data_IF_706694810451
#
_entry.id   IF_706694810451
#
_cell.length_a   1.000
_cell.length_b   1.000
_cell.length_c   1.000
_cell.angle_alpha   90.00
_cell.angle_beta   90.00
_cell.angle_gamma   90.00
#
_symmetry.space_group_name_H-M   'P 1'
#
loop_
_entity.id
_entity.type
_entity.pdbx_description
1 polymer ?
#
# COMPACT_ATOMS: atom_id res chain seq x y z
N UNK A 1 -11.65 -27.12 -13.49
CA UNK A 1 -10.35 -27.13 -13.74
C UNK A 1 -8.98 -26.20 -14.12
N UNK A 2 -9.63 -25.38 -14.86
CA UNK A 2 -8.79 -24.09 -15.35
C UNK A 2 -8.56 -23.25 -14.00
N UNK A 3 -9.04 -22.81 -13.00
CA UNK A 3 -8.86 -22.02 -11.92
C UNK A 3 -8.19 -22.88 -10.67
N UNK A 4 -8.14 -24.10 -10.37
CA UNK A 4 -7.48 -24.74 -9.69
C UNK A 4 -5.41 -24.77 -10.40
N UNK A 5 -5.30 -24.59 -11.45
CA UNK A 5 -3.87 -24.46 -11.85
C UNK A 5 -3.45 -23.61 -11.06
N UNK A 6 -4.16 -22.31 -11.74
CA UNK A 6 -4.22 -20.37 -11.66
C UNK A 6 -3.21 -20.30 -9.86
N UNK A 7 -4.76 -21.06 -9.11
CA UNK A 7 -4.47 -20.93 -7.69
C UNK A 7 -3.24 -21.76 -6.97
N UNK A 8 -3.05 -23.03 -7.80
CA UNK A 8 -1.87 -23.96 -7.64
C UNK A 8 -0.53 -22.88 -8.01
N UNK A 9 -0.75 -22.36 -8.75
CA UNK A 9 0.83 -20.96 -9.24
C UNK A 9 0.47 -20.14 -8.30
N UNK A 10 -0.34 -19.81 -7.72
CA UNK A 10 -0.52 -18.48 -7.07
C UNK A 10 0.25 -18.89 -5.48
N UNK A 11 -0.15 -20.01 -5.16
CA UNK A 11 0.52 -20.38 -3.78
C UNK A 11 1.76 -21.07 -4.18
N UNK A 12 2.17 -21.66 -5.17
CA UNK A 12 3.47 -22.05 -5.40
C UNK A 12 4.04 -21.04 -5.33
N UNK A 13 4.03 -19.87 -5.88
CA UNK A 13 4.35 -18.36 -6.21
C UNK A 13 5.04 -17.79 -4.25
N UNK A 14 3.69 -17.88 -3.66
CA UNK A 14 4.00 -17.11 -2.63
C UNK A 14 4.84 -17.67 -1.61
N UNK A 15 5.06 -19.32 -1.25
CA UNK A 15 6.44 -20.27 -1.07
C UNK A 15 7.32 -19.56 -1.22
N UNK A 16 7.74 -19.67 -2.46
CA UNK A 16 8.97 -19.12 -2.82
C UNK A 16 9.54 -17.85 -2.71
N UNK A 17 9.04 -16.82 -2.19
CA UNK A 17 9.14 -15.02 -1.88
C UNK A 17 9.74 -15.44 -0.08
N UNK A 18 9.11 -16.31 0.65
CA UNK A 18 9.41 -16.59 2.31
C UNK A 18 10.87 -17.60 2.01
N UNK A 19 10.98 -18.35 1.49
CA UNK A 19 12.35 -19.01 1.50
C UNK A 19 13.99 -18.25 1.57
N UNK A 20 13.73 -17.46 1.31
CA UNK A 20 14.99 -15.96 0.55
C UNK A 20 15.68 -14.97 2.06
N UNK A 21 14.42 -15.18 2.83
CA UNK A 21 14.49 -14.16 4.25
C UNK A 21 15.31 -14.35 5.39
N UNK A 22 15.50 -15.85 5.63
CA UNK A 22 15.87 -16.10 7.15
C UNK A 22 17.31 -16.34 6.71
N UNK A 23 18.23 -14.50 7.01
CA UNK A 23 19.30 -14.92 7.55
C UNK A 23 19.36 -15.22 8.87
N UNK A 24 20.00 -16.24 9.19
CA UNK A 24 20.02 -16.98 10.85
C UNK A 24 21.08 -16.90 11.00
N UNK A 25 21.78 -16.31 12.11
CA UNK A 25 23.20 -16.39 12.25
C UNK A 25 23.16 -15.41 13.77
N UNK A 26 24.17 -16.03 14.71
CA UNK A 26 24.52 -15.10 15.86
C UNK A 26 25.07 -13.79 15.77
N UNK A 27 25.45 -13.82 14.49
CA UNK A 27 26.18 -12.16 14.40
C UNK A 27 25.32 -11.41 13.59
N UNK A 28 25.18 -9.88 13.68
CA UNK A 28 24.59 -9.09 13.07
C UNK A 28 25.17 -8.65 11.97
N UNK A 29 24.42 -8.66 10.43
CA UNK A 29 24.91 -8.74 9.00
C UNK A 29 24.64 -7.32 8.40
N UNK A 30 25.30 -6.89 7.54
CA UNK A 30 24.41 -5.78 6.74
C UNK A 30 23.77 -6.68 5.81
N UNK A 31 22.01 -5.93 5.43
CA UNK A 31 21.22 -7.17 4.44
C UNK A 31 20.79 -5.52 4.18
N UNK A 32 20.55 -5.43 2.32
CA UNK A 32 19.34 -4.77 1.57
C UNK A 32 17.78 -5.25 2.12
N UNK A 33 17.00 -4.94 2.39
CA UNK A 33 15.46 -4.90 2.69
C UNK A 33 15.12 -4.43 1.68
N UNK A 34 13.98 -5.16 0.74
CA UNK A 34 13.29 -4.98 -0.23
C UNK A 34 11.36 -5.45 -0.14
N UNK A 35 10.79 -4.64 -0.06
CA UNK A 35 9.26 -5.28 0.11
C UNK A 35 8.33 -4.44 -0.85
N UNK A 36 7.51 -5.05 -1.00
CA UNK A 36 6.03 -5.27 -1.78
C UNK A 36 5.39 -5.36 -0.53
N UNK A 37 3.96 -4.64 -0.68
CA UNK A 37 2.92 -4.78 0.46
C UNK A 37 1.63 -4.00 -0.41
N UNK A 38 0.58 -4.51 0.30
CA UNK A 38 -0.97 -4.09 -0.38
C UNK A 38 -1.52 -3.84 1.04
N UNK A 39 -2.33 -3.09 1.02
CA UNK A 39 -2.91 -2.81 2.40
C UNK A 39 -4.50 -2.46 1.81
N UNK A 40 -5.63 -2.09 2.95
CA UNK A 40 -6.54 -1.39 3.13
C UNK A 40 -6.72 -0.48 4.15
N UNK A 41 -7.28 0.78 3.97
CA UNK A 41 -7.61 1.47 5.29
C UNK A 41 -9.13 2.24 5.48
N UNK A 42 -9.86 2.47 6.46
CA UNK A 42 -10.61 3.61 6.53
C UNK A 42 -10.31 4.55 6.52
N UNK A 43 -10.82 5.47 5.81
CA UNK A 43 -10.24 7.18 6.19
C UNK A 43 -10.86 7.40 7.72
N UNK A 44 -10.39 7.82 8.24
CA UNK A 44 -10.92 9.03 9.79
C UNK A 44 -10.73 10.31 10.07
N UNK A 45 -11.61 10.88 11.17
CA UNK A 45 -11.58 12.32 10.75
C UNK A 45 -12.36 12.58 9.82
N UNK A 46 -12.36 14.27 9.75
CA UNK A 46 -12.41 14.81 8.31
C UNK A 46 -12.16 14.40 7.04
N UNK A 47 -11.39 13.07 6.89
CA UNK A 47 -11.24 12.12 5.84
C UNK A 47 -12.48 11.57 5.70
N UNK A 48 -13.16 10.55 6.26
CA UNK A 48 -13.99 9.50 6.36
C UNK A 48 -15.20 10.48 5.72
N UNK A 49 -15.27 11.81 6.02
CA UNK A 49 -16.62 12.36 5.54
C UNK A 49 -16.29 12.52 3.69
N UNK A 50 -14.99 12.55 3.55
CA UNK A 50 -14.99 12.41 1.92
C UNK A 50 -14.22 11.37 1.29
N UNK A 51 -14.14 10.29 2.08
CA UNK A 51 -13.42 9.10 1.46
C UNK A 51 -13.87 7.82 2.66
N UNK A 52 -14.06 6.93 1.32
CA UNK A 52 -13.97 5.49 2.13
C UNK A 52 -13.43 5.03 2.54
N UNK A 53 -13.88 3.63 2.19
CA UNK A 53 -12.36 2.50 2.15
C UNK A 53 -11.68 2.72 1.13
N UNK A 54 -9.97 2.85 1.24
CA UNK A 54 -8.85 2.99 0.18
C UNK A 54 -8.28 1.76 0.31
N UNK A 55 -7.62 1.73 -1.09
CA UNK A 55 -6.93 0.68 -0.80
C UNK A 55 -5.29 1.54 -1.11
N UNK A 56 -4.16 0.59 -0.81
CA UNK A 56 -2.85 0.90 -1.18
C UNK A 56 -2.39 0.09 -1.62
N UNK A 57 -1.06 0.36 -2.43
CA UNK A 57 0.02 -0.82 -3.16
C UNK A 57 0.92 -0.07 -2.79
N UNK A 58 2.14 -0.19 -2.09
CA UNK A 58 3.19 0.36 -2.00
C UNK A 58 4.74 -0.78 -1.92
N UNK A 59 5.71 0.17 -2.03
CA UNK A 59 7.10 -0.28 -2.23
C UNK A 59 7.74 0.27 -1.33
N UNK A 60 8.68 -0.65 -0.30
CA UNK A 60 9.86 -0.22 0.57
C UNK A 60 10.80 -0.98 0.13
N UNK A 61 12.16 0.14 0.66
CA UNK A 61 13.71 -0.28 -0.09
C UNK A 61 14.22 0.24 0.86
N UNK A 62 15.48 -0.65 1.86
CA UNK A 62 16.25 -0.14 2.88
C UNK A 62 17.13 -0.81 3.04
N UNK A 63 18.28 -0.55 3.65
CA UNK A 63 19.14 -0.74 4.54
C UNK A 63 19.55 -1.37 5.60
N UNK A 64 20.13 -2.42 6.30
CA UNK A 64 19.98 -2.74 7.59
C UNK A 64 21.46 -2.96 7.57
N UNK A 65 22.14 -2.15 9.03
CA UNK A 65 23.35 -1.88 9.23
C UNK A 65 24.11 -3.31 10.33
N UNK A 66 25.49 -3.87 10.37
CA UNK A 66 25.63 -4.77 11.49
C UNK A 66 25.29 -4.02 12.80
N UNK A 67 25.27 -2.95 13.15
CA UNK A 67 25.25 -2.48 13.88
C UNK A 67 23.89 -2.31 14.56
N UNK A 68 22.77 -2.88 14.19
CA UNK A 68 21.70 -3.19 13.95
C UNK A 68 20.50 -1.54 13.66
N UNK A 69 21.23 -0.90 12.96
CA UNK A 69 20.44 0.74 12.44
C UNK A 69 19.59 0.04 11.12
N UNK A 70 18.40 0.87 10.61
CA UNK A 70 17.80 0.73 9.56
C UNK A 70 17.19 1.77 8.85
N UNK A 71 17.71 1.52 7.91
CA UNK A 71 17.10 3.01 7.41
C UNK A 71 16.43 2.40 5.80
N UNK A 72 15.88 3.63 5.66
CA UNK A 72 15.02 3.39 3.69
C UNK A 72 13.65 4.21 3.48
N UNK A 73 13.27 3.55 2.30
CA UNK A 73 12.24 4.27 2.18
C UNK A 73 11.18 4.05 1.47
N UNK A 74 10.14 4.57 1.93
CA UNK A 74 8.52 3.83 1.53
C UNK A 74 7.94 4.84 0.77
N UNK A 75 7.15 4.21 -0.38
CA UNK A 75 6.30 5.04 -0.96
C UNK A 75 4.84 3.92 -1.45
N UNK A 76 4.06 4.73 -1.02
CA UNK A 76 2.62 3.86 -1.63
C UNK A 76 1.66 4.90 -2.17
N UNK A 77 1.17 3.95 -3.39
CA UNK A 77 -0.02 4.78 -3.89
C UNK A 77 -1.07 4.30 -3.36
N UNK A 78 -2.15 5.16 -2.93
CA UNK A 78 -3.51 5.31 -2.92
C UNK A 78 -4.42 5.02 -3.98
N UNK A 79 -5.97 4.23 -4.04
CA UNK A 79 -6.69 4.47 -4.93
C UNK A 79 -8.12 4.13 -4.37
N UNK A 80 -8.53 4.65 -4.59
CA UNK A 80 -10.63 4.50 -4.37
C UNK A 80 -11.51 4.37 -4.95
N UNK A 81 -12.75 4.14 -5.47
CA UNK A 81 -13.82 4.66 -6.09
C UNK A 81 -15.10 4.97 -5.27
N UNK A 82 -14.77 5.07 -4.16
CA UNK A 82 -15.41 5.24 -3.07
C UNK A 82 -15.41 6.82 -1.98
N UNK A 83 -15.36 7.37 -3.29
CA UNK A 83 -15.31 8.74 -2.67
C UNK A 83 -16.78 9.54 -2.63
N UNK A 84 -17.35 10.00 -1.42
CA UNK A 84 -18.08 10.57 -0.89
C UNK A 84 -18.65 12.25 -0.64
N UNK A 85 -17.68 12.76 -1.41
CA UNK A 85 -17.64 14.62 -1.95
C UNK A 85 -19.07 14.27 -2.47
N UNK A 86 -19.96 15.22 -1.69
CA UNK A 86 -21.48 15.55 -2.13
C UNK A 86 -21.27 17.16 -2.49
N UNK A 87 -22.36 17.69 -3.42
CA UNK A 87 -21.83 18.84 -3.98
C UNK A 87 -20.91 19.32 -5.01
N UNK A 88 -19.65 18.05 -5.18
CA UNK A 88 -18.82 18.41 -5.96
C UNK A 88 -19.35 19.33 -7.52
N UNK A 89 -20.46 18.52 -8.20
CA UNK A 89 -20.37 19.00 -9.52
C UNK A 89 -21.74 19.79 -9.35
N UNK A 90 -22.19 20.32 -8.19
CA UNK A 90 -23.88 20.76 -8.27
C UNK A 90 -23.37 22.11 -9.09
N UNK A 91 -22.70 22.95 -9.39
CA UNK A 91 -22.23 23.84 -10.15
C UNK A 91 -22.80 23.03 -12.12
N UNK A 92 -22.67 21.95 -12.40
CA UNK A 92 -22.42 21.25 -13.39
C UNK A 92 -24.28 21.04 -13.73
N UNK A 93 -25.13 20.85 -12.93
CA UNK A 93 -25.66 19.80 -13.03
C UNK A 93 -27.06 20.94 -13.35
N UNK A 94 -27.69 20.78 -14.51
CA UNK A 94 -28.71 21.42 -15.40
C UNK A 94 -29.95 21.33 -13.77
N UNK A 95 -31.12 22.12 -14.43
CA UNK A 95 -32.38 22.01 -13.88
C UNK A 95 -33.23 20.83 -13.66
N UNK A 96 -32.76 19.80 -14.75
CA UNK A 96 -33.15 18.25 -14.61
C UNK A 96 -32.65 17.68 -13.58
N UNK A 97 -31.54 17.95 -13.00
CA UNK A 97 -30.45 16.99 -12.25
C UNK A 97 -29.56 16.26 -12.88
N UNK A 98 -29.14 16.73 -13.85
CA UNK A 98 -28.04 16.15 -14.97
C UNK A 98 -26.69 16.82 -15.24
N UNK A 99 -25.77 16.43 -15.85
CA UNK A 99 -24.62 16.77 -16.26
C UNK A 99 -24.81 16.35 -17.52
N UNK A 100 -24.41 17.73 -18.09
CA UNK A 100 -24.67 17.69 -19.78
C UNK A 100 -22.89 17.86 -20.14
N UNK A 101 -22.84 16.76 -21.49
CA UNK A 101 -21.69 16.98 -22.61
C UNK A 101 -21.75 17.82 -23.01
N UNK A 102 -20.92 18.53 -23.87
CA UNK A 102 -20.71 19.55 -24.81
C UNK A 102 -21.46 19.36 -26.16
N UNK A 103 -22.38 18.78 -26.29
CA UNK A 103 -23.23 17.93 -26.87
C UNK A 103 -24.89 18.29 -26.81
N UNK A 104 -25.13 18.25 -25.68
CA UNK A 104 -26.32 18.61 -24.38
C UNK A 104 -26.58 17.07 -24.21
N UNK A 105 -26.29 16.05 -23.91
CA UNK A 105 -26.56 14.81 -23.83
C UNK A 105 -25.94 14.63 -22.31
N UNK A 106 -27.17 13.46 -21.49
CA UNK A 106 -26.63 13.41 -20.44
C UNK A 106 -25.06 12.52 -20.03
N UNK A 107 -24.59 13.16 -19.11
CA UNK A 107 -23.10 12.54 -18.67
C UNK A 107 -22.91 11.65 -17.48
N UNK A 108 -22.64 10.81 -17.51
CA UNK A 108 -21.71 9.93 -16.35
C UNK A 108 -20.62 10.65 -15.36
N UNK A 109 -20.62 11.10 -14.97
CA UNK A 109 -18.79 11.35 -14.33
C UNK A 109 -18.55 10.71 -13.19
N UNK A 110 -17.27 10.03 -13.25
CA UNK A 110 -17.00 9.14 -12.30
C UNK A 110 -16.02 10.01 -11.63
N UNK A 111 -15.64 9.89 -10.18
CA UNK A 111 -14.84 10.42 -9.44
C UNK A 111 -14.08 9.00 -8.54
N UNK A 112 -12.89 9.42 -8.44
CA UNK A 112 -11.25 8.29 -8.38
C UNK A 112 -11.08 9.27 -6.79
N UNK A 113 -10.21 8.57 -6.32
CA UNK A 113 -9.54 9.44 -5.08
C UNK A 113 -8.48 8.61 -5.43
N UNK A 114 -6.97 9.11 -6.03
CA UNK A 114 -5.68 9.15 -6.06
C UNK A 114 -4.84 10.03 -5.46
N UNK A 115 -3.50 8.99 -4.87
CA UNK A 115 -2.86 9.57 -4.23
C UNK A 115 -1.10 8.89 -4.22
N UNK A 116 -0.23 9.64 -3.83
CA UNK A 116 1.10 8.96 -3.84
C UNK A 116 1.67 9.71 -2.56
N UNK A 117 2.14 8.61 -1.91
CA UNK A 117 2.54 8.82 -0.17
C UNK A 117 3.95 8.18 -0.51
N UNK A 118 4.79 9.21 0.04
CA UNK A 118 6.36 8.52 0.52
C UNK A 118 7.20 9.21 1.91
N UNK A 119 7.67 8.07 2.51
CA UNK A 119 8.03 8.45 3.68
C UNK A 119 10.20 7.82 3.52
N UNK A 120 10.49 8.37 4.52
CA UNK A 120 11.95 7.81 4.67
C UNK A 120 11.73 7.26 6.12
N UNK A 121 12.40 6.24 6.69
CA UNK A 121 12.62 5.80 7.96
C UNK A 121 13.95 5.32 8.14
N UNK A 122 14.29 5.74 9.72
CA UNK A 122 15.31 5.26 10.25
C UNK A 122 14.95 4.83 11.65
N UNK A 123 15.14 3.61 11.87
CA UNK A 123 15.53 3.05 13.29
C UNK A 123 16.52 1.69 13.70
N UNK A 124 16.07 1.51 14.72
CA UNK A 124 16.96 0.02 14.91
C UNK A 124 16.67 -1.00 15.71
N UNK A 125 16.84 -2.13 14.91
CA UNK A 125 16.47 -3.36 15.46
C UNK A 125 17.07 -3.85 16.47
N UNK A 126 15.97 -4.33 17.60
CA UNK A 126 16.23 -5.25 18.62
C UNK A 126 15.85 -6.38 18.76
N UNK A 127 17.16 -6.92 18.79
CA UNK A 127 17.18 -8.30 18.43
C UNK A 127 16.30 -9.35 19.95
N UNK A 128 15.14 -10.25 19.85
CA UNK A 128 14.41 -10.84 20.19
C UNK A 128 15.41 -11.92 20.71
N UNK A 129 16.25 -12.45 20.28
CA UNK A 129 17.17 -13.79 20.66
C UNK A 129 18.10 -13.57 20.63
N UNK A 130 19.02 -13.61 21.42
CA UNK A 130 20.92 -13.98 21.09
C UNK A 130 21.38 -14.90 19.65
N UNK A 131 20.76 -15.80 19.76
CA UNK A 131 21.23 -17.01 18.48
C UNK A 131 20.65 -16.46 16.86
N UNK A 132 19.65 -14.97 17.10
CA UNK A 132 19.62 -14.68 16.10
C UNK A 132 19.19 -13.08 15.88
N UNK A 133 20.91 -12.29 15.76
CA UNK A 133 20.85 -11.21 16.07
C UNK A 133 19.90 -10.33 14.77
N UNK A 134 19.77 -10.58 13.95
CA UNK A 134 18.88 -9.65 12.23
C UNK A 134 17.58 -10.33 12.54
N UNK A 135 17.06 -10.95 13.53
CA UNK A 135 15.32 -10.84 13.35
C UNK A 135 15.21 -10.49 15.10
N UNK A 136 14.20 -9.27 15.26
CA UNK A 136 13.91 -8.54 16.19
C UNK A 136 12.61 -7.34 15.88
N UNK A 137 12.48 -6.64 16.63
CA UNK A 137 11.92 -5.58 16.23
C UNK A 137 12.52 -4.42 15.96
N UNK A 138 11.87 -3.46 15.13
CA UNK A 138 12.28 -2.33 14.95
C UNK A 138 11.40 -1.16 15.09
#
# INVERSE_FOLDING_TARGET
MKYLKTIAFLVSFSQSVLLTAQVSGSQSVSIPVVGVHYGGAFSGGDLAERFGYMNRVGLTAGYKLKNNWSFGIESDFWFSDNVKLTGLFDHLIDSHGNITNDIGMPASVLVYARGVHANAYVGRLFPLNERNQNSGIL
#
